data_IF_893534857797
#
_entry.id   IF_893534857797
#
_cell.length_a   1.000
_cell.length_b   1.000
_cell.length_c   1.000
_cell.angle_alpha   90.00
_cell.angle_beta   90.00
_cell.angle_gamma   90.00
#
_symmetry.space_group_name_H-M   'P 1'
#
loop_
_entity.id
_entity.type
_entity.pdbx_description
1 polymer ?
#
# COMPACT_ATOMS: atom_id res chain seq x y z
N UNK A 1 -5.15 7.30 -29.22
CA UNK A 1 -3.98 6.03 -28.44
C UNK A 1 -4.50 6.53 -27.13
N UNK A 2 -5.72 6.25 -26.37
CA UNK A 2 -6.12 6.54 -24.81
C UNK A 2 -4.65 6.22 -24.01
N UNK A 3 -4.38 7.33 -23.51
CA UNK A 3 -3.48 7.36 -22.35
C UNK A 3 -3.44 6.91 -20.99
N UNK A 4 -3.05 5.11 -21.08
CA UNK A 4 -3.32 4.61 -20.14
C UNK A 4 -2.54 4.65 -18.70
N UNK A 5 -1.99 6.36 -18.48
CA UNK A 5 -1.60 6.50 -17.55
C UNK A 5 -2.18 6.74 -16.16
N UNK A 6 -2.30 5.91 -15.32
CA UNK A 6 -2.50 5.35 -13.78
C UNK A 6 -2.35 6.39 -13.41
N UNK A 7 -1.21 6.81 -12.73
CA UNK A 7 -0.36 7.80 -12.28
C UNK A 7 0.43 8.98 -12.76
N UNK A 8 0.32 9.90 -12.81
CA UNK A 8 0.96 11.40 -13.06
C UNK A 8 1.54 12.34 -12.12
N UNK A 9 2.83 12.52 -11.80
CA UNK A 9 3.40 13.50 -10.98
C UNK A 9 4.10 14.73 -11.91
N UNK A 10 3.77 15.64 -11.69
CA UNK A 10 4.38 16.56 -12.32
C UNK A 10 4.88 17.78 -11.97
N UNK A 11 6.26 17.79 -11.73
CA UNK A 11 6.72 18.65 -10.83
C UNK A 11 6.92 19.26 -9.68
N UNK A 12 6.37 18.11 -8.91
CA UNK A 12 6.27 17.69 -7.57
C UNK A 12 7.43 18.11 -6.54
N UNK A 13 7.43 18.93 -5.86
CA UNK A 13 8.63 19.48 -4.47
C UNK A 13 7.23 19.32 -3.20
N UNK A 14 8.61 18.89 -2.42
CA UNK A 14 8.02 18.47 -0.65
C UNK A 14 8.95 18.78 0.50
N UNK A 15 8.56 19.95 0.87
CA UNK A 15 9.93 20.39 2.13
C UNK A 15 9.34 20.03 3.66
N UNK A 16 10.05 19.55 4.78
CA UNK A 16 9.58 19.84 5.94
C UNK A 16 10.42 20.84 6.46
N UNK A 17 10.19 21.43 7.03
CA UNK A 17 10.75 22.80 7.69
C UNK A 17 11.48 24.02 6.42
N UNK A 18 13.31 23.39 6.65
CA UNK A 18 14.27 23.89 5.83
C UNK A 18 14.58 22.87 4.71
N UNK A 19 14.17 21.56 4.98
CA UNK A 19 14.88 20.23 4.72
C UNK A 19 13.62 20.31 3.35
N UNK A 20 14.27 20.04 2.11
CA UNK A 20 13.45 19.58 0.83
C UNK A 20 13.73 18.26 0.63
N UNK A 21 12.78 17.31 0.64
CA UNK A 21 12.91 16.18 0.41
C UNK A 21 12.66 15.23 -0.72
N UNK A 22 11.45 16.39 -1.38
CA UNK A 22 11.38 15.49 -2.78
C UNK A 22 11.65 17.24 -3.46
N UNK A 23 12.18 17.21 -4.72
CA UNK A 23 12.77 18.21 -5.51
C UNK A 23 12.97 18.34 -7.09
N UNK A 24 11.56 18.46 -7.73
CA UNK A 24 11.11 18.67 -8.77
C UNK A 24 10.89 17.54 -9.56
N UNK A 25 9.79 16.86 -8.85
CA UNK A 25 10.10 14.60 -9.43
C UNK A 25 8.86 15.30 -10.56
N UNK A 26 9.00 14.49 -12.09
CA UNK A 26 7.80 14.18 -12.45
C UNK A 26 8.43 12.52 -12.77
N UNK A 27 7.02 12.07 -13.42
CA UNK A 27 6.79 10.72 -13.62
C UNK A 27 5.73 10.39 -13.69
N UNK A 28 5.16 9.10 -14.72
CA UNK A 28 3.79 8.62 -14.99
C UNK A 28 4.26 6.82 -15.01
N UNK A 29 3.01 6.36 -14.44
CA UNK A 29 3.26 4.84 -14.46
C UNK A 29 1.25 4.85 -15.20
N UNK A 30 1.91 3.30 -16.18
CA UNK A 30 0.75 3.27 -16.78
C UNK A 30 0.14 1.67 -16.16
N UNK A 31 -1.21 1.72 -16.78
CA UNK A 31 -1.73 0.70 -16.59
C UNK A 31 -1.28 -0.70 -16.51
N UNK A 32 -1.72 -1.60 -16.21
CA UNK A 32 -1.32 -3.32 -16.24
C UNK A 32 0.67 -3.46 -16.14
N UNK A 33 1.20 -2.03 -15.22
CA UNK A 33 3.00 -2.14 -15.26
C UNK A 33 2.94 -2.55 -13.81
N UNK A 34 4.22 -2.88 -13.81
CA UNK A 34 4.77 -2.46 -11.96
C UNK A 34 5.89 -1.58 -12.20
N UNK A 35 6.44 -0.60 -11.29
CA UNK A 35 7.29 0.53 -11.21
C UNK A 35 7.84 0.38 -10.19
N UNK A 36 9.05 -0.39 -10.34
CA UNK A 36 9.86 0.07 -8.74
C UNK A 36 11.03 0.95 -8.50
N UNK A 37 10.76 1.72 -7.60
CA UNK A 37 11.15 2.91 -7.13
C UNK A 37 12.92 2.55 -6.25
N UNK A 38 13.68 2.72 -6.81
CA UNK A 38 15.05 2.44 -5.70
C UNK A 38 15.80 3.83 -5.25
N UNK A 39 16.37 3.92 -4.35
CA UNK A 39 17.36 5.31 -3.80
C UNK A 39 17.16 4.78 -2.57
N UNK A 40 18.14 4.82 -2.04
CA UNK A 40 18.81 5.04 -0.14
C UNK A 40 17.78 5.38 0.71
N UNK A 41 18.14 4.89 1.78
CA UNK A 41 16.85 5.19 3.07
C UNK A 41 17.32 6.30 2.88
N UNK A 42 16.03 7.31 3.11
CA UNK A 42 16.01 8.93 3.46
C UNK A 42 15.60 9.64 2.06
N UNK A 43 15.88 8.90 0.84
CA UNK A 43 16.05 9.49 -0.55
C UNK A 43 14.43 10.06 -0.62
N UNK A 44 13.69 10.20 -0.16
CA UNK A 44 12.59 10.26 0.02
C UNK A 44 11.11 9.78 -0.57
N UNK A 45 11.50 8.37 -0.82
CA UNK A 45 10.55 7.12 -1.56
C UNK A 45 8.87 7.48 -0.51
N UNK A 46 9.46 6.49 0.81
CA UNK A 46 7.58 7.00 1.31
C UNK A 46 6.87 8.34 0.90
N UNK A 47 7.72 9.55 1.27
CA UNK A 47 7.28 11.04 1.44
C UNK A 47 6.74 11.29 -0.07
N UNK A 48 7.43 10.44 -1.41
CA UNK A 48 6.30 10.53 -2.62
C UNK A 48 5.56 9.56 -2.53
N UNK A 49 5.09 8.01 -1.77
CA UNK A 49 3.92 7.21 -1.81
C UNK A 49 2.81 8.03 -1.00
N UNK A 50 3.15 9.00 0.17
CA UNK A 50 2.63 9.74 0.89
C UNK A 50 1.74 10.61 0.06
N UNK A 51 2.45 11.22 -0.68
CA UNK A 51 1.71 12.29 -1.89
C UNK A 51 1.13 11.54 -3.11
N UNK A 52 1.38 10.30 -3.15
CA UNK A 52 0.75 10.22 -4.23
C UNK A 52 -0.75 9.46 -4.10
N UNK A 53 -0.72 8.73 -2.79
CA UNK A 53 -1.43 8.46 -2.46
C UNK A 53 -2.66 9.11 -1.27
N UNK A 54 -2.15 10.56 -1.48
CA UNK A 54 -3.15 11.97 -0.89
C UNK A 54 -2.78 11.72 0.98
N UNK A 55 -1.67 11.42 1.44
CA UNK A 55 -1.71 11.05 2.83
C UNK A 55 -0.93 13.00 3.24
N UNK A 56 -0.30 12.48 2.27
CA UNK A 56 0.61 14.51 2.20
C UNK A 56 0.55 15.11 1.53
N UNK A 57 0.54 16.76 1.80
CA UNK A 57 0.08 17.67 0.68
C UNK A 57 1.72 17.57 -0.09
N UNK A 58 1.42 18.12 -1.33
CA UNK A 58 2.70 18.67 -2.23
C UNK A 58 3.22 20.35 -1.44
N UNK A 59 4.18 20.95 -2.01
CA UNK A 59 4.18 22.25 -1.63
C UNK A 59 4.49 22.83 -2.83
N UNK A 60 4.89 22.10 -4.19
CA UNK A 60 4.94 22.77 -5.43
C UNK A 60 4.28 21.16 -6.56
N UNK A 61 3.97 21.73 -7.70
CA UNK A 61 3.41 20.63 -8.83
C UNK A 61 2.23 20.33 -8.59
N UNK A 62 1.80 19.23 -8.94
CA UNK A 62 0.62 18.40 -8.89
C UNK A 62 0.46 16.45 -9.28
N UNK A 63 -0.08 16.07 -8.34
CA UNK A 63 -0.14 14.57 -9.09
C UNK A 63 -1.77 14.24 -9.16
N UNK A 64 -1.81 13.20 -10.22
CA UNK A 64 -3.18 12.52 -10.90
C UNK A 64 -3.20 11.55 -10.26
N UNK A 65 -4.20 10.76 -10.53
CA UNK A 65 -4.47 9.35 -10.37
C UNK A 65 -5.86 9.18 -10.75
N UNK A 66 -5.67 8.17 -11.58
CA UNK A 66 -6.94 8.05 -12.98
C UNK A 66 -7.58 9.42 -13.48
N UNK A 67 -6.47 10.61 -13.76
CA UNK A 67 -7.23 11.40 -14.43
C UNK A 67 -7.59 12.87 -13.21
N UNK A 68 -7.79 12.23 -12.14
CA UNK A 68 -8.34 13.17 -11.10
C UNK A 68 -6.96 13.67 -10.05
N UNK A 69 -7.18 14.90 -9.59
CA UNK A 69 -5.90 15.44 -8.91
C UNK A 69 -6.15 15.17 -7.47
N UNK A 70 -4.83 14.38 -7.03
CA UNK A 70 -4.80 14.20 -5.55
C UNK A 70 -5.04 15.57 -4.83
N UNK A 71 -5.75 15.89 -3.69
CA UNK A 71 -5.33 16.90 -3.19
C UNK A 71 -5.74 16.79 -1.57
N UNK A 72 -7.54 16.78 -1.03
CA UNK A 72 -7.48 16.63 0.32
C UNK A 72 -8.04 14.98 0.50
N UNK A 73 -8.39 14.70 -0.84
CA UNK A 73 -9.26 12.99 -0.54
C UNK A 73 -7.85 12.48 -0.62
N UNK A 74 -7.99 11.16 -0.32
CA UNK A 74 -6.96 9.79 -0.36
C UNK A 74 -7.21 9.04 -1.54
N UNK A 75 -6.44 8.72 -2.41
CA UNK A 75 -6.25 7.57 -3.51
C UNK A 75 -8.19 7.02 -3.60
N UNK A 76 -8.67 6.18 -4.16
CA UNK A 76 -9.98 5.53 -4.55
C UNK A 76 -9.40 4.18 -5.12
N UNK A 77 -9.86 3.39 -4.41
CA UNK A 77 -9.51 1.81 -5.08
C UNK A 77 -8.13 1.50 -5.13
N UNK A 78 -7.51 1.84 -4.36
CA UNK A 78 -6.44 1.46 -4.24
C UNK A 78 -5.83 0.66 -2.31
N UNK A 79 -4.81 -0.32 -3.03
CA UNK A 79 -3.85 -1.23 -1.68
C UNK A 79 -2.82 -0.38 -1.26
N UNK A 80 -3.22 -0.27 -0.33
CA UNK A 80 -1.85 0.84 0.59
C UNK A 80 -0.78 0.34 1.72
N UNK A 81 0.06 -0.48 1.42
CA UNK A 81 1.03 -0.44 2.52
C UNK A 81 2.02 0.73 2.38
N UNK A 82 2.29 1.41 3.47
CA UNK A 82 3.44 2.47 4.07
C UNK A 82 3.60 2.40 5.39
N UNK A 83 4.66 1.65 5.66
CA UNK A 83 4.86 1.74 6.92
C UNK A 83 4.09 0.35 7.78
N UNK A 84 4.77 -0.11 8.94
CA UNK A 84 3.71 -1.05 9.52
C UNK A 84 2.06 -0.86 9.98
N UNK A 85 1.48 -1.71 9.29
CA UNK A 85 0.12 -1.73 9.52
C UNK A 85 -0.44 -1.78 10.97
N UNK A 86 -1.20 -1.40 11.58
CA UNK A 86 -1.56 -1.20 12.71
C UNK A 86 -2.81 -1.77 12.91
N UNK A 87 -2.63 -3.47 13.37
CA UNK A 87 -3.52 -4.49 13.37
C UNK A 87 -3.48 -4.59 15.25
N UNK A 88 -5.60 -4.98 15.34
CA UNK A 88 -5.27 -5.47 16.97
C UNK A 88 -4.65 -6.50 16.92
N UNK A 89 -3.44 -6.29 17.97
CA UNK A 89 -2.95 -7.03 18.23
C UNK A 89 -3.27 -8.56 19.38
N UNK A 90 -4.57 -8.36 19.90
CA UNK A 90 -5.27 -9.40 20.45
C UNK A 90 -6.20 -10.23 19.91
N UNK A 91 -6.42 -10.24 18.44
CA UNK A 91 -7.30 -10.80 17.61
C UNK A 91 -6.45 -11.02 16.50
N UNK A 92 -7.09 -12.48 16.11
CA UNK A 92 -6.59 -12.98 15.33
C UNK A 92 -6.49 -12.07 13.46
N UNK A 93 -5.50 -12.60 12.50
CA UNK A 93 -5.40 -12.07 11.52
C UNK A 93 -6.56 -12.42 10.50
N UNK A 94 -7.36 -13.15 10.54
CA UNK A 94 -8.74 -13.16 9.74
C UNK A 94 -9.36 -11.60 10.32
N UNK A 95 -9.82 -12.20 11.94
CA UNK A 95 -10.61 -10.82 12.30
C UNK A 95 -10.03 -9.84 12.15
N UNK A 96 -8.99 -9.29 12.11
CA UNK A 96 -8.44 -7.54 11.40
C UNK A 96 -8.88 -7.70 10.09
N UNK A 97 -8.47 -8.18 9.10
CA UNK A 97 -9.24 -8.25 8.30
C UNK A 97 -10.29 -8.33 7.89
N UNK A 98 -11.54 -8.95 8.66
CA UNK A 98 -13.21 -8.62 8.44
C UNK A 98 -13.89 -7.76 9.05
N UNK A 99 -12.92 -7.29 10.16
CA UNK A 99 -13.39 -5.78 10.61
C UNK A 99 -12.89 -4.34 9.83
N UNK A 100 -11.31 -4.35 9.23
CA UNK A 100 -11.44 -3.37 7.92
C UNK A 100 -12.28 -4.04 6.72
N UNK A 101 -12.56 -4.96 6.43
CA UNK A 101 -13.29 -4.46 5.06
C UNK A 101 -14.46 -4.61 5.39
N UNK A 102 -14.98 -4.57 6.52
CA UNK A 102 -16.67 -4.12 6.62
C UNK A 102 -16.88 -2.76 6.98
N UNK A 103 -15.62 -2.23 6.87
CA UNK A 103 -15.86 -0.61 6.97
C UNK A 103 -16.27 -0.09 5.96
N UNK A 104 -16.09 -0.73 4.63
CA UNK A 104 -16.82 -0.06 3.23
C UNK A 104 -17.27 -1.50 2.62
N UNK A 105 -17.48 -2.70 3.13
CA UNK A 105 -18.23 -3.25 2.40
C UNK A 105 -19.16 -4.00 3.40
N UNK A 106 -20.02 -5.20 2.89
CA UNK A 106 -20.95 -6.31 3.51
C UNK A 106 -19.80 -7.45 3.74
N UNK A 107 -19.71 -7.95 5.46
CA UNK A 107 -19.04 -8.88 5.16
C UNK A 107 -19.14 -10.47 4.42
N UNK A 108 -17.86 -10.41 4.28
CA UNK A 108 -17.54 -11.96 3.43
C UNK A 108 -16.47 -12.69 3.39
N UNK A 109 -17.09 -13.54 4.82
CA UNK A 109 -15.75 -14.85 5.17
C UNK A 109 -15.32 -15.21 3.84
N UNK A 110 -16.02 -15.33 2.82
CA UNK A 110 -14.91 -15.88 1.90
C UNK A 110 -14.29 -15.24 0.96
N UNK A 111 -14.15 -14.49 1.08
CA UNK A 111 -13.05 -13.57 0.24
C UNK A 111 -11.97 -13.43 1.02
N UNK A 112 -12.10 -13.06 2.42
CA UNK A 112 -11.21 -12.96 3.58
C UNK A 112 -10.57 -14.18 3.38
N UNK A 113 -10.86 -15.48 3.33
CA UNK A 113 -10.13 -16.44 3.49
C UNK A 113 -9.09 -16.94 2.36
N UNK A 114 -10.09 -16.21 0.91
CA UNK A 114 -9.28 -16.89 0.03
C UNK A 114 -8.08 -15.44 -0.42
N UNK A 115 -8.05 -14.31 0.15
CA UNK A 115 -7.33 -13.92 0.10
C UNK A 115 -5.72 -14.13 1.12
N UNK A 116 -6.31 -14.47 2.52
CA UNK A 116 -5.28 -14.92 3.31
C UNK A 116 -4.58 -15.89 2.77
N UNK A 117 -5.00 -17.25 2.19
CA UNK A 117 -4.57 -18.41 1.56
C UNK A 117 -3.72 -18.07 0.54
N UNK A 118 -4.39 -17.71 -0.26
CA UNK A 118 -3.55 -16.91 -1.27
C UNK A 118 -2.08 -16.31 -0.95
N UNK A 119 -1.39 -15.82 0.26
CA UNK A 119 -0.81 -14.99 0.71
C UNK A 119 -0.50 -16.32 1.64
N UNK A 120 -0.31 -17.66 2.06
CA UNK A 120 0.05 -18.28 2.75
C UNK A 120 -0.37 -18.73 4.09
N UNK A 121 -1.09 -17.69 4.28
CA UNK A 121 -1.71 -17.63 5.84
C UNK A 121 -3.01 -18.46 6.10
N UNK A 122 -2.95 -19.20 7.01
CA UNK A 122 -4.01 -20.04 7.43
C UNK A 122 -5.29 -19.26 8.16
N UNK A 123 -6.50 -19.24 7.04
CA UNK A 123 -7.64 -18.35 7.75
C UNK A 123 -8.28 -19.02 9.12
N UNK A 124 -8.04 -20.36 9.46
CA UNK A 124 -8.88 -20.66 10.57
C UNK A 124 -8.05 -20.99 11.57
N UNK A 125 -6.76 -19.92 11.86
CA UNK A 125 -5.50 -20.10 12.55
C UNK A 125 -6.28 -19.53 13.65
N UNK A 126 -6.45 -20.09 15.26
CA UNK A 126 -6.47 -18.63 16.08
C UNK A 126 -5.54 -18.10 17.19
N UNK A 127 -4.29 -18.11 16.10
CA UNK A 127 -2.82 -17.35 16.59
C UNK A 127 -3.69 -15.82 16.39
N UNK A 128 -3.28 -15.08 17.83
CA UNK A 128 -3.40 -13.56 17.99
C UNK A 128 -2.41 -12.71 16.76
N UNK A 129 -2.50 -11.54 16.31
CA UNK A 129 -1.50 -11.06 15.75
C UNK A 129 -0.25 -10.69 16.60
N UNK A 130 -0.03 -10.64 17.49
CA UNK A 130 1.09 -10.29 18.60
C UNK A 130 1.92 -11.80 18.27
N UNK A 131 1.29 -13.42 18.02
CA UNK A 131 1.81 -14.47 18.19
C UNK A 131 2.49 -14.65 16.68
N UNK A 132 1.85 -13.50 16.08
CA UNK A 132 2.66 -13.93 14.71
C UNK A 132 3.93 -13.54 14.35
N UNK A 133 4.83 -13.94 13.38
CA UNK A 133 5.96 -14.18 12.98
C UNK A 133 5.94 -12.54 12.14
N UNK A 134 7.48 -11.83 11.88
CA UNK A 134 7.63 -10.73 11.11
C UNK A 134 6.86 -11.19 9.61
N UNK A 135 7.43 -12.06 8.82
CA UNK A 135 6.70 -12.31 7.89
C UNK A 135 5.06 -12.95 7.67
N UNK A 136 4.53 -13.06 8.56
CA UNK A 136 3.15 -13.76 8.84
C UNK A 136 2.23 -12.00 8.90
N UNK A 137 2.75 -11.10 9.43
CA UNK A 137 2.25 -9.69 9.92
C UNK A 137 2.60 -9.26 8.39
N UNK A 138 3.33 -9.37 7.81
CA UNK A 138 3.91 -8.81 6.40
C UNK A 138 2.72 -9.22 5.61
N UNK A 139 2.71 -10.50 5.44
CA UNK A 139 1.57 -11.33 4.66
C UNK A 139 0.57 -10.77 4.50
N UNK A 140 0.13 -10.45 6.07
CA UNK A 140 -0.96 -9.93 6.53
C UNK A 140 -1.74 -8.83 6.11
N UNK A 141 -0.31 -8.35 5.64
CA UNK A 141 -0.59 -6.49 5.19
C UNK A 141 -0.67 -6.73 3.86
N UNK A 142 -0.20 -7.37 2.91
CA UNK A 142 -0.40 -7.18 1.91
C UNK A 142 -1.53 -8.10 1.58
N UNK A 143 -2.23 -9.25 2.74
CA UNK A 143 -3.99 -9.23 2.27
C UNK A 143 -4.76 -8.32 2.36
N UNK A 144 -4.13 -7.45 3.73
CA UNK A 144 -4.89 -5.97 3.81
C UNK A 144 -5.30 -5.64 2.28
N UNK A 145 -4.09 -5.52 2.15
CA UNK A 145 -4.22 -4.49 0.91
C UNK A 145 -4.76 -4.89 -0.91
N UNK A 146 -5.08 -6.26 -0.44
CA UNK A 146 -5.87 -7.08 -1.91
C UNK A 146 -6.96 -7.02 -1.41
N UNK A 147 -7.06 -7.48 -0.17
CA UNK A 147 -8.58 -7.83 0.18
C UNK A 147 -9.54 -7.18 -0.85
N UNK A 148 -9.74 -5.86 -1.07
CA UNK A 148 -10.43 -4.92 -1.97
C UNK A 148 -11.04 -4.63 -2.86
N UNK A 149 -10.08 -5.87 -4.06
CA UNK A 149 -9.65 -6.13 -5.18
C UNK A 149 -9.10 -4.81 -5.95
N UNK A 150 -8.15 -4.22 -5.50
CA UNK A 150 -7.64 -2.84 -6.24
C UNK A 150 -7.00 -2.42 -7.29
N UNK A 151 -7.23 -1.59 -8.00
CA UNK A 151 -7.07 -1.27 -9.77
C UNK A 151 -5.25 -0.60 -9.33
N UNK A 152 -5.08 -0.30 -8.10
CA UNK A 152 -3.80 0.12 -7.93
C UNK A 152 -2.86 -0.40 -6.72
N UNK A 153 -2.10 -0.76 -6.59
CA UNK A 153 -0.77 -1.51 -4.88
C UNK A 153 -0.01 -0.01 -5.46
N UNK A 154 0.14 0.27 -4.05
CA UNK A 154 1.47 1.07 -3.66
C UNK A 154 1.82 0.27 -2.24
N UNK A 155 3.20 -0.01 -2.57
CA UNK A 155 3.72 -0.90 -1.57
C UNK A 155 5.23 -0.37 -1.32
N UNK A 156 5.05 -0.01 -0.32
CA UNK A 156 6.55 0.53 0.37
C UNK A 156 6.96 -0.03 1.41
N UNK A 157 8.47 -0.88 0.95
CA UNK A 157 9.23 -2.39 1.24
C UNK A 157 8.56 -3.40 1.60
N UNK A 158 7.63 -3.51 0.86
CA UNK A 158 6.75 -4.43 1.12
C UNK A 158 7.84 -6.13 1.13
N UNK A 159 8.51 -6.30 1.13
CA UNK A 159 9.68 -7.41 1.23
C UNK A 159 10.52 -7.36 2.30
N UNK A 160 10.06 -6.51 3.18
CA UNK A 160 10.86 -6.06 4.86
C UNK A 160 10.76 -6.95 5.51
N UNK A 161 11.77 -8.02 6.47
CA UNK A 161 11.15 -9.16 7.04
C UNK A 161 10.53 -10.53 6.38
N UNK A 162 10.69 -10.65 5.02
CA UNK A 162 10.73 -11.82 4.47
C UNK A 162 11.74 -12.75 4.21
N UNK A 163 12.34 -13.82 4.61
CA UNK A 163 13.00 -14.87 3.90
C UNK A 163 13.01 -14.89 2.66
N UNK A 164 14.13 -15.48 2.36
CA UNK A 164 14.41 -16.31 0.58
C UNK A 164 13.13 -16.76 0.39
N UNK A 165 12.83 -17.58 1.06
CA UNK A 165 11.21 -18.44 0.73
C UNK A 165 10.56 -17.82 0.48
N UNK A 166 10.12 -17.31 1.44
CA UNK A 166 8.96 -16.39 1.77
C UNK A 166 8.63 -15.20 0.38
N UNK A 167 9.78 -14.66 0.10
CA UNK A 167 10.33 -13.16 -0.82
C UNK A 167 9.69 -14.44 -2.57
N UNK A 168 10.03 -15.41 -2.69
CA UNK A 168 9.72 -16.75 -3.66
C UNK A 168 8.16 -16.74 -3.69
N UNK A 169 7.56 -16.92 -2.38
CA UNK A 169 6.02 -17.32 -2.58
C UNK A 169 5.22 -16.00 -2.76
N UNK A 170 5.31 -14.98 -2.50
CA UNK A 170 4.64 -14.12 -2.69
C UNK A 170 4.81 -13.60 -4.27
#
# INVERSE_FOLDING_TARGET
MTDDVVIQVNNVSKKFKSQVVLKDITLQCRKGRIYGFVGYNGSGKTVLFKCICGLLYVDAGEIRVNGEKIGREMIKNAGIIIEEPAFLGNESGRKNLELLYMLRHKRDKKRIADVMQMLGLNPESKKTVRQYSLGMRQRLALAQALMEDPDILILDEPMNGLDRDGVNEI
#
